data_IF_283857228237
#
_entry.id   IF_283857228237
#
_cell.length_a   1.000
_cell.length_b   1.000
_cell.length_c   1.000
_cell.angle_alpha   90.00
_cell.angle_beta   90.00
_cell.angle_gamma   90.00
#
_symmetry.space_group_name_H-M   'P 1'
#
loop_
_entity.id
_entity.type
_entity.pdbx_description
1 polymer ?
#
# COMPACT_ATOMS: atom_id res chain seq x y z
N UNK A 1 -7.26 -6.79 30.48
CA UNK A 1 -7.05 -8.06 29.19
C UNK A 1 -5.60 -7.84 28.94
N UNK A 2 -4.30 -8.66 29.51
CA UNK A 2 -2.85 -8.60 29.34
C UNK A 2 -2.06 -7.14 30.18
N UNK A 3 -3.09 -6.68 30.71
CA UNK A 3 -2.22 -5.43 31.94
C UNK A 3 -0.94 -4.42 30.99
N UNK A 4 -1.60 -4.12 29.83
CA UNK A 4 -1.18 -2.78 29.30
C UNK A 4 -1.38 -1.65 29.84
N UNK A 5 -0.53 -0.71 29.98
CA UNK A 5 -1.18 0.33 30.63
C UNK A 5 -0.71 1.43 29.36
N UNK A 6 -0.53 1.25 28.55
CA UNK A 6 0.23 1.83 26.57
C UNK A 6 0.42 1.19 25.93
N UNK A 7 0.18 1.93 24.71
CA UNK A 7 0.25 0.83 23.12
C UNK A 7 2.18 1.69 22.60
N UNK A 8 2.74 0.64 22.14
CA UNK A 8 4.59 0.82 21.86
C UNK A 8 4.02 1.73 20.74
N UNK A 9 4.40 3.16 20.66
CA UNK A 9 4.88 3.23 19.41
C UNK A 9 6.36 4.09 18.69
N UNK A 10 7.31 3.56 18.34
CA UNK A 10 8.33 4.56 17.80
C UNK A 10 8.22 5.35 16.70
N UNK A 11 8.95 7.12 16.75
CA UNK A 11 8.40 8.08 16.45
C UNK A 11 9.28 7.88 14.92
N UNK A 12 8.66 7.83 13.61
CA UNK A 12 9.49 8.27 12.68
C UNK A 12 10.35 8.88 12.10
N UNK A 13 11.69 7.97 11.41
CA UNK A 13 13.01 8.58 11.75
C UNK A 13 13.17 9.85 10.77
N UNK A 14 14.06 10.54 11.30
CA UNK A 14 13.99 12.05 10.86
C UNK A 14 14.73 12.06 9.64
N UNK A 15 14.48 13.39 8.98
CA UNK A 15 15.18 13.40 7.60
C UNK A 15 16.51 14.02 8.20
N UNK A 16 17.56 13.68 8.33
CA UNK A 16 18.76 14.84 9.07
C UNK A 16 19.48 15.56 7.61
N UNK A 17 18.67 16.85 8.09
CA UNK A 17 19.51 17.88 6.80
C UNK A 17 20.69 18.42 6.89
N UNK A 18 21.24 17.87 8.43
CA UNK A 18 22.10 18.69 9.43
C UNK A 18 21.76 20.37 9.29
N UNK A 19 20.56 20.61 9.22
CA UNK A 19 20.17 22.32 9.51
C UNK A 19 19.02 22.79 10.41
N UNK A 20 19.05 23.63 11.06
CA UNK A 20 17.97 24.00 11.65
C UNK A 20 16.62 23.93 11.12
N UNK A 21 15.77 23.63 11.20
CA UNK A 21 14.58 23.78 10.76
C UNK A 21 13.19 22.34 11.14
N UNK A 22 12.15 22.56 10.62
CA UNK A 22 11.21 21.78 11.32
C UNK A 22 11.59 20.35 10.86
N UNK A 23 11.19 19.45 12.10
CA UNK A 23 11.60 17.80 11.58
C UNK A 23 10.43 17.31 10.71
N UNK A 24 10.98 17.16 9.41
CA UNK A 24 10.38 16.36 8.68
C UNK A 24 11.39 14.73 8.49
N UNK A 25 10.27 13.96 8.36
CA UNK A 25 10.81 12.36 8.00
C UNK A 25 11.04 11.91 6.59
N UNK A 26 12.02 10.54 7.38
CA UNK A 26 12.55 9.85 5.81
C UNK A 26 11.17 9.43 5.11
N UNK A 27 11.42 9.35 3.51
CA UNK A 27 10.78 8.03 2.78
C UNK A 27 11.75 7.33 2.46
N UNK A 28 11.81 6.23 2.69
CA UNK A 28 12.72 4.54 2.60
C UNK A 28 12.34 4.61 1.20
N UNK A 29 11.30 4.30 0.81
CA UNK A 29 10.83 3.92 -0.90
C UNK A 29 11.32 5.44 -2.02
N UNK A 30 11.22 4.87 -3.06
CA UNK A 30 11.20 5.70 -4.38
C UNK A 30 10.10 6.21 -3.56
N UNK A 31 10.47 7.58 -4.56
CA UNK A 31 9.00 8.15 -4.75
C UNK A 31 7.76 8.29 -5.57
N UNK A 32 8.11 7.29 -6.53
CA UNK A 32 7.08 7.19 -8.35
C UNK A 32 6.41 5.74 -7.55
N UNK A 33 5.32 5.78 -8.52
CA UNK A 33 4.91 4.24 -8.94
C UNK A 33 5.67 3.07 -9.49
N UNK A 34 6.96 2.69 -9.22
CA UNK A 34 8.14 2.16 -9.97
C UNK A 34 8.00 0.72 -9.76
N UNK A 35 7.52 0.70 -9.01
CA UNK A 35 7.46 -0.95 -8.43
C UNK A 35 8.11 -1.55 -7.34
N UNK A 36 8.84 -0.22 -7.08
CA UNK A 36 9.97 -0.74 -6.01
C UNK A 36 9.70 -1.50 -4.72
N UNK A 37 8.30 -2.32 -4.31
CA UNK A 37 8.19 -3.06 -3.44
C UNK A 37 8.95 -4.50 -3.86
N UNK A 38 8.62 -4.63 -5.46
CA UNK A 38 9.11 -5.86 -5.88
C UNK A 38 10.58 -5.57 -6.28
N UNK A 39 10.80 -4.55 -7.02
CA UNK A 39 12.04 -4.59 -7.47
C UNK A 39 13.77 -3.97 -6.39
N UNK A 40 12.80 -3.61 -5.34
CA UNK A 40 13.51 -2.99 -4.38
C UNK A 40 13.64 -1.51 -4.53
N UNK A 41 14.02 -0.69 -3.34
CA UNK A 41 14.45 0.77 -3.46
C UNK A 41 15.73 1.21 -3.91
N UNK A 42 16.65 0.40 -3.44
CA UNK A 42 18.01 1.16 -3.57
C UNK A 42 18.52 -0.21 -4.31
N UNK A 43 19.46 -0.23 -5.64
CA UNK A 43 20.27 -1.09 -6.65
C UNK A 43 21.52 -2.14 -5.57
N UNK A 44 22.09 -1.13 -4.97
CA UNK A 44 23.00 -2.54 -4.00
C UNK A 44 22.90 -3.39 -2.96
N UNK A 45 21.41 -2.80 -2.21
CA UNK A 45 21.19 -3.61 -1.06
C UNK A 45 20.03 -4.25 -1.26
N UNK A 46 19.17 -3.95 -2.02
CA UNK A 46 17.87 -4.77 -2.15
C UNK A 46 17.93 -5.50 -3.69
N UNK A 47 17.60 -4.55 -4.86
CA UNK A 47 17.49 -4.73 -6.13
C UNK A 47 18.26 -5.98 -6.93
N UNK A 48 19.21 -6.08 -6.68
CA UNK A 48 20.69 -7.65 -7.21
C UNK A 48 20.07 -8.97 -6.86
N UNK A 49 19.79 -9.16 -4.99
CA UNK A 49 19.78 -9.82 -4.48
C UNK A 49 18.28 -10.05 -5.21
N UNK A 50 17.49 -9.83 -5.74
CA UNK A 50 16.24 -10.38 -6.33
C UNK A 50 16.37 -10.98 -7.57
N UNK A 51 17.29 -11.01 -8.06
CA UNK A 51 17.59 -11.29 -9.54
C UNK A 51 18.08 -12.90 -9.87
N UNK A 52 17.46 -13.37 -10.76
CA UNK A 52 18.49 -14.45 -11.16
C UNK A 52 19.92 -14.15 -12.06
N UNK A 53 19.89 -12.90 -12.49
CA UNK A 53 20.92 -12.78 -13.93
C UNK A 53 20.80 -14.12 -15.07
N UNK A 54 19.85 -14.46 -15.32
CA UNK A 54 19.81 -14.94 -16.02
C UNK A 54 18.23 -15.02 -16.81
N UNK A 55 18.31 -14.62 -18.33
CA UNK A 55 17.30 -14.52 -18.47
C UNK A 55 16.50 -13.11 -18.08
N UNK A 56 16.82 -12.53 -17.73
CA UNK A 56 16.66 -11.10 -16.91
C UNK A 56 15.14 -11.55 -15.98
N UNK A 57 15.70 -12.60 -14.95
CA UNK A 57 14.65 -12.62 -14.59
C UNK A 57 14.66 -12.69 -12.96
N UNK A 58 13.57 -12.54 -12.32
CA UNK A 58 13.37 -12.14 -10.54
C UNK A 58 13.49 -13.71 -10.21
N UNK A 59 14.06 -13.86 -9.10
CA UNK A 59 14.28 -14.74 -8.18
C UNK A 59 12.71 -15.49 -7.59
N UNK A 60 12.76 -16.77 -8.53
CA UNK A 60 11.44 -17.45 -7.50
C UNK A 60 11.92 -19.13 -7.17
N UNK A 61 11.50 -19.46 -6.31
CA UNK A 61 11.39 -21.06 -5.91
C UNK A 61 9.51 -21.72 -6.15
N UNK A 62 10.02 -23.15 -5.85
CA UNK A 62 9.02 -24.05 -5.93
C UNK A 62 8.23 -24.67 -5.14
N UNK A 63 7.20 -24.61 -4.77
CA UNK A 63 6.05 -25.07 -3.85
C UNK A 63 6.22 -26.19 -4.22
N UNK A 64 6.07 -27.30 -2.95
CA UNK A 64 6.17 -29.25 -3.37
C UNK A 64 4.49 -29.21 -4.13
N UNK A 65 4.12 -28.67 -4.23
CA UNK A 65 2.90 -28.61 -5.50
C UNK A 65 3.40 -28.05 -7.22
N UNK A 66 4.43 -27.83 -7.09
CA UNK A 66 4.78 -26.97 -8.22
C UNK A 66 4.26 -25.64 -8.30
N UNK A 67 3.92 -25.02 -7.68
CA UNK A 67 2.94 -23.51 -7.45
C UNK A 67 4.52 -22.20 -7.43
N UNK A 68 4.55 -21.84 -8.06
CA UNK A 68 5.59 -20.83 -8.02
C UNK A 68 5.67 -20.07 -7.08
N UNK A 69 6.72 -19.62 -6.23
CA UNK A 69 6.02 -18.86 -5.07
C UNK A 69 7.99 -17.82 -4.85
N UNK A 70 7.89 -16.58 -4.10
CA UNK A 70 9.01 -15.92 -3.85
C UNK A 70 10.31 -17.09 -2.72
N UNK A 71 11.19 -16.69 -3.00
CA UNK A 71 12.11 -16.98 -2.60
C UNK A 71 12.16 -17.28 -1.10
N UNK A 72 12.42 -18.15 0.01
CA UNK A 72 12.22 -18.23 1.58
C UNK A 72 13.82 -17.39 1.80
N UNK A 73 13.78 -16.51 2.67
CA UNK A 73 14.97 -15.77 3.69
C UNK A 73 15.46 -16.70 3.92
N UNK A 74 17.42 -17.21 3.77
CA UNK A 74 17.91 -18.13 4.47
C UNK A 74 18.69 -17.45 5.47
N UNK A 75 18.55 -17.53 7.27
CA UNK A 75 19.24 -17.58 8.05
C UNK A 75 18.34 -16.96 9.74
N UNK A 76 19.08 -17.35 10.58
CA UNK A 76 18.20 -16.40 12.06
C UNK A 76 18.40 -14.67 12.33
N UNK A 77 18.58 -14.14 11.17
CA UNK A 77 18.90 -12.53 11.26
C UNK A 77 17.94 -12.11 10.35
N UNK A 78 17.07 -11.44 11.00
CA UNK A 78 16.09 -10.16 10.41
C UNK A 78 15.45 -9.83 11.94
N UNK A 79 16.15 -9.06 12.21
CA UNK A 79 16.07 -8.26 13.33
C UNK A 79 14.98 -6.89 12.83
N UNK A 80 13.16 -7.04 12.87
CA UNK A 80 12.68 -6.10 12.37
C UNK A 80 13.05 -5.44 13.86
N UNK A 81 12.99 -4.08 13.75
CA UNK A 81 12.82 -2.66 14.54
C UNK A 81 11.60 -3.27 15.58
N UNK A 82 10.73 -3.81 15.29
CA UNK A 82 9.78 -3.82 16.42
C UNK A 82 9.76 -5.13 17.26
N UNK A 83 10.59 -5.82 17.32
CA UNK A 83 11.18 -6.89 18.01
C UNK A 83 9.63 -7.75 17.95
N UNK A 84 9.41 -8.02 16.62
CA UNK A 84 8.11 -8.61 15.86
C UNK A 84 9.02 -9.95 15.41
N UNK A 85 8.48 -11.12 15.78
CA UNK A 85 9.00 -12.38 15.38
C UNK A 85 8.81 -12.63 13.87
N UNK A 86 10.33 -13.08 13.86
CA UNK A 86 10.43 -13.69 12.28
C UNK A 86 9.20 -14.34 11.69
N UNK A 87 8.67 -14.68 10.52
CA UNK A 87 7.74 -15.19 10.10
C UNK A 87 7.43 -16.14 10.82
N UNK A 88 5.98 -17.13 11.01
CA UNK A 88 5.52 -18.13 11.74
C UNK A 88 5.44 -18.11 12.98
N UNK A 89 4.92 -16.98 13.60
CA UNK A 89 4.14 -16.73 15.03
C UNK A 89 2.95 -17.51 14.75
N UNK A 90 2.65 -19.16 15.63
CA UNK A 90 3.28 -19.92 16.31
C UNK A 90 3.99 -20.35 15.59
N UNK A 91 5.27 -21.16 16.16
CA UNK A 91 6.17 -22.11 15.16
C UNK A 91 5.33 -23.42 15.18
N UNK A 92 4.50 -23.55 13.77
CA UNK A 92 4.33 -24.44 13.41
C UNK A 92 5.56 -25.33 12.70
N UNK A 93 5.39 -26.38 12.29
CA UNK A 93 6.28 -27.38 11.10
C UNK A 93 5.46 -27.08 9.95
N UNK A 94 6.32 -27.25 8.82
CA UNK A 94 7.83 -26.84 9.30
C UNK A 94 7.57 -25.42 9.44
N UNK A 95 9.39 -25.41 10.00
CA UNK A 95 9.82 -23.83 10.44
C UNK A 95 10.21 -23.27 9.27
N UNK A 96 9.01 -22.04 8.87
CA UNK A 96 9.21 -21.51 7.47
C UNK A 96 9.70 -19.89 7.59
N UNK A 97 10.66 -19.56 7.16
CA UNK A 97 10.90 -17.87 7.41
C UNK A 97 10.74 -17.13 5.93
N UNK A 98 10.25 -16.02 6.66
CA UNK A 98 9.94 -14.86 5.50
C UNK A 98 10.32 -15.03 4.03
N UNK A 99 9.80 -14.45 3.46
CA UNK A 99 10.52 -14.35 2.17
C UNK A 99 11.18 -13.28 1.54
N UNK A 100 11.70 -13.14 1.04
CA UNK A 100 12.90 -11.98 0.00
C UNK A 100 11.90 -11.27 -0.73
N UNK A 101 11.83 -9.73 -0.55
CA UNK A 101 10.73 -9.02 -1.44
C UNK A 101 11.59 -7.34 -1.32
N UNK A 102 11.38 -6.54 -2.52
CA UNK A 102 11.72 -5.47 -2.31
C UNK A 102 11.69 -4.33 -1.38
N UNK A 103 10.70 -4.95 -0.40
CA UNK A 103 9.79 -3.55 0.63
C UNK A 103 10.45 -4.24 1.91
N UNK A 104 10.77 -4.97 2.06
CA UNK A 104 11.93 -5.62 2.90
C UNK A 104 10.69 -7.07 3.62
N UNK A 105 10.27 -6.38 5.48
CA UNK A 105 9.39 -7.73 5.93
C UNK A 105 7.59 -6.78 5.69
N UNK A 106 7.56 -5.59 4.87
CA UNK A 106 6.30 -5.68 5.01
C UNK A 106 5.59 -6.31 3.52
N UNK A 107 6.70 -6.67 2.78
CA UNK A 107 6.06 -8.09 1.80
C UNK A 107 5.59 -9.31 2.53
N UNK A 108 6.10 -9.01 3.53
CA UNK A 108 5.49 -10.60 4.45
C UNK A 108 4.56 -10.30 5.57
N UNK A 109 3.94 -8.92 5.34
CA UNK A 109 3.15 -8.47 6.99
C UNK A 109 1.77 -9.78 6.85
N UNK A 110 1.43 -10.33 5.72
CA UNK A 110 0.22 -11.26 5.72
C UNK A 110 0.34 -11.92 4.85
N UNK A 111 -0.22 -13.25 4.34
CA UNK A 111 -0.05 -14.11 3.11
C UNK A 111 -1.02 -13.09 1.90
N UNK A 112 -1.75 -12.45 2.13
CA UNK A 112 -2.54 -12.03 1.06
C UNK A 112 -1.62 -11.18 0.32
N UNK A 113 -0.91 -10.04 1.21
CA UNK A 113 0.11 -9.07 -0.07
C UNK A 113 0.80 -9.98 -0.42
N UNK A 114 1.91 -10.88 0.26
CA UNK A 114 2.63 -11.75 -0.18
C UNK A 114 2.34 -12.86 -1.69
N UNK A 115 1.19 -12.84 -1.65
CA UNK A 115 0.08 -13.75 -2.51
C UNK A 115 -0.05 -12.71 -3.76
N UNK A 116 -0.33 -11.62 -3.58
CA UNK A 116 -0.17 -10.38 -4.44
C UNK A 116 1.10 -10.02 -5.32
N UNK A 117 2.03 -10.07 -3.94
CA UNK A 117 3.54 -9.51 -4.85
C UNK A 117 3.99 -10.88 -5.48
N UNK A 118 4.00 -11.90 -5.33
CA UNK A 118 4.24 -13.15 -5.98
C UNK A 118 3.81 -13.49 -7.50
N UNK A 119 2.30 -12.84 -7.36
CA UNK A 119 1.40 -12.65 -8.74
C UNK A 119 2.45 -11.48 -9.79
N UNK A 120 2.88 -10.10 -9.36
CA UNK A 120 3.67 -9.45 -9.88
C UNK A 120 4.91 -9.83 -10.55
N UNK A 121 5.96 -10.58 -9.66
CA UNK A 121 7.01 -11.07 -10.26
C UNK A 121 6.90 -12.62 -11.26
N UNK A 122 5.77 -13.42 -10.94
CA UNK A 122 5.34 -14.12 -12.11
C UNK A 122 5.19 -13.66 -13.26
N UNK A 123 4.40 -12.25 -13.20
CA UNK A 123 4.25 -11.62 -14.23
C UNK A 123 5.57 -10.91 -14.96
N UNK A 124 6.36 -10.38 -14.29
CA UNK A 124 7.77 -10.28 -14.87
C UNK A 124 8.37 -10.99 -15.78
N UNK A 125 8.96 -12.29 -14.47
CA UNK A 125 9.39 -13.15 -15.87
C UNK A 125 8.65 -13.61 -16.53
N UNK A 126 7.14 -13.74 -16.70
CA UNK A 126 6.39 -13.92 -18.31
C UNK A 126 7.08 -13.29 -18.94
N UNK A 127 6.86 -11.71 -18.97
CA UNK A 127 7.54 -11.05 -19.95
C UNK A 127 8.95 -10.90 -20.67
N UNK A 128 9.35 -11.25 -19.47
CA UNK A 128 10.89 -11.52 -19.44
C UNK A 128 11.59 -12.71 -20.66
N UNK A 129 10.22 -13.92 -20.33
CA UNK A 129 10.70 -15.04 -21.25
C UNK A 129 9.94 -14.43 -22.51
N UNK A 130 8.65 -14.27 -22.66
CA UNK A 130 8.26 -13.67 -23.95
C UNK A 130 9.03 -12.35 -24.53
N UNK A 131 10.09 -11.68 -24.15
CA UNK A 131 11.18 -10.82 -24.86
C UNK A 131 12.53 -11.89 -25.43
N UNK A 132 12.80 -12.95 -24.63
CA UNK A 132 13.76 -13.50 -25.05
C UNK A 132 13.09 -14.56 -26.24
N UNK A 133 11.67 -14.45 -26.31
CA UNK A 133 11.55 -15.39 -27.33
C UNK A 133 11.26 -14.67 -28.68
N UNK A 134 11.23 -13.13 -28.58
CA UNK A 134 11.38 -12.61 -30.02
C UNK A 134 12.72 -11.84 -30.03
N UNK A 135 13.63 -11.79 -29.19
CA UNK A 135 14.74 -11.29 -28.81
C UNK A 135 16.03 -11.91 -28.21
N UNK A 136 15.90 -13.07 -28.95
CA UNK A 136 16.95 -14.12 -28.84
C UNK A 136 18.31 -13.67 -28.23
N UNK A 137 18.66 -12.14 -29.34
CA UNK A 137 20.11 -11.76 -29.30
C UNK A 137 20.61 -10.84 -27.53
N UNK A 138 19.51 -10.46 -27.00
CA UNK A 138 19.19 -9.66 -25.48
C UNK A 138 19.92 -10.01 -24.33
N UNK A 139 20.99 -9.32 -24.00
CA UNK A 139 21.02 -10.06 -22.43
C UNK A 139 20.50 -9.66 -21.79
N UNK A 140 20.64 -10.72 -20.64
CA UNK A 140 19.91 -10.30 -19.37
C UNK A 140 19.49 -9.19 -18.85
N UNK A 141 20.50 -8.41 -18.70
CA UNK A 141 20.10 -7.03 -17.79
C UNK A 141 18.95 -6.27 -18.82
N UNK A 142 19.10 -6.20 -20.08
CA UNK A 142 18.10 -5.37 -21.65
C UNK A 142 17.14 -6.33 -20.86
N UNK A 143 16.64 -7.76 -20.68
CA UNK A 143 15.76 -8.48 -20.53
C UNK A 143 14.75 -7.97 -19.52
N UNK A 144 15.57 -7.70 -18.31
CA UNK A 144 15.51 -7.84 -17.06
C UNK A 144 14.74 -5.83 -17.14
N UNK A 145 15.65 -5.10 -17.75
CA UNK A 145 15.20 -3.75 -17.79
C UNK A 145 13.64 -3.33 -18.46
N UNK A 146 13.45 -4.34 -19.96
CA UNK A 146 12.53 -4.34 -20.60
C UNK A 146 11.24 -4.82 -20.34
N UNK A 147 11.66 -6.25 -19.56
CA UNK A 147 10.40 -6.78 -18.66
C UNK A 147 10.14 -5.48 -17.50
N UNK A 148 11.11 -5.42 -16.86
CA UNK A 148 10.25 -4.19 -15.17
C UNK A 148 9.30 -3.21 -15.88
N UNK A 149 10.12 -2.21 -17.20
CA UNK A 149 9.73 -1.47 -17.52
C UNK A 149 8.06 -1.48 -17.99
N UNK A 150 7.81 -2.96 -18.51
CA UNK A 150 6.62 -3.74 -18.79
C UNK A 150 5.52 -3.30 -17.76
N UNK A 151 6.66 -4.16 -16.96
CA UNK A 151 5.09 -4.51 -15.58
C UNK A 151 4.46 -3.71 -14.82
N UNK A 152 5.72 -2.55 -15.02
CA UNK A 152 5.67 -1.49 -14.20
C UNK A 152 4.45 -0.10 -15.06
N UNK A 153 4.34 -0.19 -16.54
CA UNK A 153 3.39 0.47 -16.62
C UNK A 153 1.99 -0.12 -17.15
N UNK A 154 2.14 -1.88 -16.93
CA UNK A 154 0.89 -2.88 -16.75
C UNK A 154 0.40 -2.37 -15.13
N UNK A 155 0.82 -2.19 -14.50
CA UNK A 155 0.54 -2.09 -13.07
C UNK A 155 0.37 -0.63 -12.58
N UNK A 156 1.02 -0.03 -13.23
CA UNK A 156 0.29 1.82 -13.20
C UNK A 156 -0.90 1.50 -14.13
N UNK A 157 -1.03 1.31 -15.11
CA UNK A 157 -2.03 1.29 -16.41
C UNK A 157 -3.59 0.85 -14.99
N UNK A 158 -3.25 -0.15 -14.71
CA UNK A 158 -4.03 -0.73 -13.60
C UNK A 158 -4.30 -0.06 -12.52
N UNK A 159 -3.43 1.08 -11.87
CA UNK A 159 -4.05 1.97 -10.60
C UNK A 159 -4.53 3.05 -11.37
N UNK A 160 -4.54 3.26 -12.21
CA UNK A 160 -4.95 4.93 -13.09
C UNK A 160 -6.35 4.75 -13.91
N UNK A 161 -6.59 3.06 -14.25
CA UNK A 161 -7.64 2.79 -15.16
C UNK A 161 -8.61 2.27 -14.74
N UNK A 162 -8.27 1.30 -13.58
CA UNK A 162 -9.59 0.41 -12.99
C UNK A 162 -9.54 1.00 -11.36
N UNK A 163 -8.34 0.79 -10.41
CA UNK A 163 -8.18 1.52 -9.21
C UNK A 163 -9.05 2.53 -8.77
N UNK A 164 -8.62 3.52 -8.93
CA UNK A 164 -8.33 5.09 -8.54
C UNK A 164 -9.69 5.55 -9.00
N UNK A 165 -10.63 5.59 -10.34
CA UNK A 165 -11.86 5.92 -10.66
C UNK A 165 -12.45 4.96 -9.61
N UNK A 166 -12.40 4.12 -9.06
CA UNK A 166 -13.46 3.31 -8.07
C UNK A 166 -13.24 4.42 -6.80
N UNK A 167 -12.09 4.85 -6.64
CA UNK A 167 -11.65 5.51 -5.37
C UNK A 167 -12.59 7.22 -5.28
N UNK A 168 -12.05 7.93 -6.12
CA UNK A 168 -12.23 9.20 -6.43
C UNK A 168 -13.54 9.24 -7.48
N UNK A 169 -13.92 8.42 -8.07
CA UNK A 169 -14.91 9.14 -9.14
C UNK A 169 -14.81 9.92 -9.82
N UNK A 170 -15.73 9.78 -11.15
CA UNK A 170 -15.31 10.24 -12.29
C UNK A 170 -15.44 11.74 -12.51
N UNK A 171 -15.85 12.41 -11.49
CA UNK A 171 -15.50 13.81 -11.11
C UNK A 171 -14.04 14.03 -10.93
N UNK A 172 -13.84 13.89 -9.57
CA UNK A 172 -12.27 13.88 -9.61
C UNK A 172 -11.25 13.22 -10.39
N UNK A 173 -11.15 12.33 -11.18
CA UNK A 173 -10.57 12.12 -12.12
C UNK A 173 -10.59 12.69 -13.16
N UNK A 174 -11.75 13.50 -13.53
CA UNK A 174 -11.64 14.38 -14.42
C UNK A 174 -11.15 15.58 -14.04
N UNK A 175 -10.95 16.13 -12.96
CA UNK A 175 -10.64 17.33 -12.33
C UNK A 175 -8.88 17.47 -12.07
N UNK A 176 -8.88 16.26 -11.91
CA UNK A 176 -6.97 16.05 -11.80
C UNK A 176 -6.57 15.87 -12.69
N UNK A 177 -7.25 15.45 -14.24
CA UNK A 177 -6.50 14.87 -15.08
C UNK A 177 -6.00 13.75 -15.29
N UNK A 178 -6.72 12.77 -14.54
CA UNK A 178 -6.25 11.53 -13.88
C UNK A 178 -6.66 10.16 -14.87
N UNK A 179 -7.35 10.28 -16.15
CA UNK A 179 -8.02 9.71 -16.05
C UNK A 179 -7.11 9.05 -18.02
N UNK A 180 -7.16 7.54 -17.91
CA UNK A 180 -5.91 7.32 -19.13
C UNK A 180 -6.42 7.36 -20.49
N UNK A 181 -5.83 7.96 -21.34
CA UNK A 181 -6.02 8.14 -22.82
C UNK A 181 -6.27 7.10 -23.46
N UNK A 182 -7.34 6.87 -24.39
CA UNK A 182 -7.61 5.59 -25.44
C UNK A 182 -6.31 6.28 -26.54
N UNK A 183 -6.28 6.85 -27.00
CA UNK A 183 -5.06 6.86 -28.02
C UNK A 183 -3.98 8.56 -27.82
N UNK A 184 -2.87 8.36 -28.26
CA UNK A 184 -1.79 9.51 -28.14
C UNK A 184 -1.55 9.55 -27.08
N UNK A 185 -0.35 10.33 -26.48
CA UNK A 185 0.57 11.04 -25.44
C UNK A 185 -0.20 11.98 -24.90
N UNK A 186 0.56 11.56 -23.02
CA UNK A 186 0.22 12.63 -22.30
C UNK A 186 1.89 13.04 -22.64
N UNK A 187 1.96 14.52 -21.75
CA UNK A 187 3.30 15.02 -21.56
C UNK A 187 3.77 14.60 -20.11
N UNK A 188 5.08 14.86 -19.97
CA UNK A 188 5.77 15.33 -18.48
C UNK A 188 5.80 16.53 -18.57
N UNK A 189 5.87 16.94 -17.03
CA UNK A 189 5.88 18.03 -16.75
C UNK A 189 7.50 18.08 -15.89
N UNK A 190 8.26 18.78 -16.00
CA UNK A 190 9.43 19.12 -15.21
C UNK A 190 9.10 19.86 -13.80
N UNK A 191 8.36 20.59 -14.16
CA UNK A 191 7.84 21.52 -13.08
C UNK A 191 7.30 20.95 -11.92
N UNK A 192 6.43 19.99 -12.06
CA UNK A 192 5.57 18.80 -10.99
C UNK A 192 6.37 18.29 -9.93
N UNK A 193 6.49 18.29 -9.12
CA UNK A 193 7.32 17.51 -7.90
C UNK A 193 6.55 16.36 -7.75
N UNK A 194 7.61 15.08 -8.05
CA UNK A 194 6.41 14.09 -8.11
C UNK A 194 6.84 13.51 -6.40
N UNK A 195 7.56 13.89 -5.57
CA UNK A 195 7.31 13.79 -4.21
C UNK A 195 5.71 13.11 -3.86
N UNK A 196 6.38 12.56 -2.23
CA UNK A 196 5.54 12.02 -1.74
C UNK A 196 5.21 12.93 -1.13
N UNK A 197 3.43 13.52 -0.88
CA UNK A 197 2.65 14.44 0.00
C UNK A 197 2.65 13.37 1.47
N UNK A 198 2.85 14.75 2.20
CA UNK A 198 3.28 13.45 3.36
C UNK A 198 1.94 13.79 4.43
N UNK A 199 0.94 14.28 4.12
CA UNK A 199 -0.71 14.19 5.01
C UNK A 199 -1.50 13.28 3.53
N UNK A 200 -1.04 12.98 2.69
CA UNK A 200 -1.44 11.61 1.41
C UNK A 200 -1.27 10.20 2.35
N UNK A 201 0.29 10.11 2.33
CA UNK A 201 1.03 8.85 3.09
C UNK A 201 0.70 8.81 4.49
N UNK A 202 0.27 9.50 5.13
CA UNK A 202 0.43 9.06 6.82
C UNK A 202 -1.12 9.46 7.10
N UNK A 203 -2.30 10.49 6.79
CA UNK A 203 -3.50 10.65 6.62
C UNK A 203 -4.26 9.31 5.59
N UNK A 204 -4.60 10.43 4.16
CA UNK A 204 -5.18 10.05 3.41
C UNK A 204 -5.80 8.50 2.59
N UNK A 205 -4.35 8.38 2.32
CA UNK A 205 -4.00 6.69 1.53
C UNK A 205 -4.08 5.56 2.98
N UNK A 206 -3.89 6.26 3.72
CA UNK A 206 -4.58 5.30 4.98
C UNK A 206 -5.83 4.53 4.74
N UNK A 207 -6.95 5.16 4.57
CA UNK A 207 -7.96 4.52 4.24
C UNK A 207 -8.60 3.45 4.09
N UNK A 208 -7.85 2.63 3.02
CA UNK A 208 -7.83 1.07 2.67
C UNK A 208 -7.64 0.69 4.77
N UNK A 209 -7.16 1.22 5.50
CA UNK A 209 -7.66 0.28 6.66
C UNK A 209 -8.85 -0.11 6.94
N UNK A 210 -10.16 0.60 6.87
CA UNK A 210 -11.65 0.59 7.23
C UNK A 210 -11.86 -0.59 6.41
N UNK A 211 -11.29 -0.87 5.26
CA UNK A 211 -12.17 -1.55 3.87
C UNK A 211 -11.09 -3.04 4.36
N UNK A 212 -10.59 -3.59 5.02
CA UNK A 212 -10.05 -4.76 5.90
C UNK A 212 -10.99 -5.42 6.69
N UNK A 213 -11.06 -6.70 6.72
CA UNK A 213 -12.23 -7.75 6.51
C UNK A 213 -11.51 -8.75 7.75
N UNK A 214 -11.79 -9.26 8.78
CA UNK A 214 -11.63 -10.10 9.82
C UNK A 214 -11.42 -11.51 9.30
N UNK A 215 -11.91 -11.77 8.13
CA UNK A 215 -12.46 -13.18 7.81
C UNK A 215 -11.93 -12.75 6.21
N UNK A 216 -11.10 -13.33 6.16
CA UNK A 216 -10.43 -14.18 4.26
C UNK A 216 -10.97 -15.78 4.30
N UNK A 217 -11.50 -15.60 3.03
CA UNK A 217 -11.33 -17.13 2.09
C UNK A 217 -10.38 -17.26 1.70
N UNK A 218 -9.99 -18.95 1.31
CA UNK A 218 -9.13 -19.37 0.54
C UNK A 218 -9.75 -20.56 -0.35
N UNK A 219 -9.82 -20.52 -1.46
CA UNK A 219 -10.40 -21.44 -2.39
C UNK A 219 -9.66 -22.23 -3.23
N UNK A 220 -9.39 -23.48 -3.03
CA UNK A 220 -8.61 -24.56 -3.31
C UNK A 220 -8.81 -24.91 -4.77
N UNK A 221 -10.12 -25.57 -4.97
CA UNK A 221 -10.11 -26.08 -6.41
C UNK A 221 -11.63 -26.37 -6.59
N UNK A 222 -12.10 -26.31 -7.99
CA UNK A 222 -13.53 -26.22 -8.40
C UNK A 222 -14.59 -25.65 -7.40
N UNK A 223 -14.11 -24.46 -6.45
CA UNK A 223 -15.13 -23.53 -5.61
C UNK A 223 -15.50 -24.72 -4.61
N UNK A 224 -15.38 -26.02 -4.51
CA UNK A 224 -15.77 -27.23 -3.77
C UNK A 224 -15.18 -27.18 -2.33
N UNK A 225 -13.43 -26.78 -2.46
CA UNK A 225 -12.61 -27.42 -1.19
C UNK A 225 -12.77 -25.23 -0.89
N UNK A 226 -13.49 -24.88 0.45
CA UNK A 226 -13.25 -23.79 0.46
C UNK A 226 -12.72 -23.39 2.24
N UNK A 227 -11.80 -22.95 2.62
CA UNK A 227 -11.55 -22.71 4.18
C UNK A 227 -12.05 -20.97 4.40
N UNK A 228 -11.94 -20.85 5.77
CA UNK A 228 -11.93 -19.46 6.14
C UNK A 228 -11.05 -18.86 6.78
N UNK A 229 -10.50 -17.60 7.05
CA UNK A 229 -9.09 -17.58 7.94
C UNK A 229 -9.37 -16.04 8.27
N UNK A 230 -9.29 -15.93 9.96
CA UNK A 230 -9.12 -14.90 10.65
C UNK A 230 -7.57 -14.13 10.17
N UNK A 231 -7.62 -12.86 10.09
CA UNK A 231 -6.59 -12.11 9.38
C UNK A 231 -5.96 -11.79 10.92
N UNK A 232 -6.24 -11.77 12.46
CA UNK A 232 -5.34 -11.58 13.57
C UNK A 232 -4.73 -12.68 13.25
N UNK A 233 -5.01 -13.99 12.84
CA UNK A 233 -3.94 -15.11 12.81
C UNK A 233 -3.25 -15.26 11.93
N UNK A 234 -3.26 -14.70 11.02
CA UNK A 234 -2.58 -14.45 9.35
C UNK A 234 -1.28 -13.25 9.56
N UNK A 235 -1.11 -12.32 10.61
CA UNK A 235 -0.04 -11.77 10.45
C UNK A 235 1.22 -12.35 10.80
N UNK A 236 2.40 -11.93 9.40
CA UNK A 236 3.75 -12.51 9.71
C UNK A 236 3.43 -14.28 9.65
N UNK A 237 1.90 -15.09 9.04
CA UNK A 237 2.09 -16.45 8.88
C UNK A 237 2.39 -16.97 7.24
N UNK A 238 3.24 -17.24 7.16
CA UNK A 238 3.40 -17.15 5.86
C UNK A 238 2.90 -18.80 5.01
N UNK A 239 2.35 -19.70 6.03
CA UNK A 239 2.46 -21.40 6.35
C UNK A 239 1.49 -21.42 4.81
N UNK A 240 0.47 -20.63 4.15
CA UNK A 240 -0.47 -21.05 3.60
C UNK A 240 0.56 -20.50 2.02
N UNK A 241 1.35 -19.60 1.77
CA UNK A 241 2.09 -19.24 0.55
C UNK A 241 3.40 -20.09 0.52
N UNK A 242 4.05 -20.42 2.08
CA UNK A 242 5.26 -21.94 1.58
C UNK A 242 4.61 -22.89 1.16
N UNK A 243 3.13 -23.18 1.46
CA UNK A 243 2.31 -24.71 0.42
C UNK A 243 2.09 -24.31 -0.39
N UNK A 244 2.84 -23.00 -0.92
CA UNK A 244 2.17 -23.05 -2.44
C UNK A 244 -0.10 -22.63 -2.75
N UNK A 245 -0.01 -21.99 -2.17
CA UNK A 245 -1.64 -21.75 -1.80
C UNK A 245 -2.09 -20.27 -2.32
N UNK A 246 -1.27 -19.89 -3.30
CA UNK A 246 -0.89 -17.99 -3.74
C UNK A 246 -2.16 -18.75 -4.36
N UNK A 247 -2.51 -19.04 -5.73
CA UNK A 247 -3.65 -19.48 -6.92
C UNK A 247 -4.99 -19.43 -5.58
N UNK A 248 -5.43 -20.28 -4.85
CA UNK A 248 -6.59 -20.29 -3.50
C UNK A 248 -6.49 -19.03 -3.27
N UNK A 249 -5.35 -18.36 -2.65
CA UNK A 249 -5.37 -16.99 -1.77
C UNK A 249 -6.01 -16.01 -2.61
N UNK A 250 -5.64 -15.88 -4.34
CA UNK A 250 -6.05 -15.06 -5.34
C UNK A 250 -7.32 -14.75 -5.40
N UNK A 251 -7.65 -16.33 -5.65
CA UNK A 251 -9.18 -16.68 -5.82
C UNK A 251 -10.23 -16.11 -4.57
N UNK A 252 -9.99 -16.37 -3.49
CA UNK A 252 -10.51 -15.98 -2.41
C UNK A 252 -10.93 -14.36 -2.06
N UNK A 253 -9.71 -13.71 -2.67
CA UNK A 253 -9.70 -12.22 -2.55
C UNK A 253 -10.59 -11.45 -3.74
N UNK A 254 -10.87 -12.87 -4.98
CA UNK A 254 -11.27 -11.87 -5.62
C UNK A 254 -13.04 -12.45 -5.75
N UNK A 255 -13.17 -13.68 -4.72
CA UNK A 255 -14.59 -13.55 -4.53
C UNK A 255 -15.17 -12.95 -2.69
N UNK A 256 -14.63 -11.85 -2.28
CA UNK A 256 -14.92 -11.26 -1.71
C UNK A 256 -15.06 -9.56 -1.73
N UNK A 257 -16.52 -9.35 -1.83
CA UNK A 257 -16.10 -7.67 -2.03
C UNK A 257 -15.70 -7.20 -0.07
N UNK A 258 -14.96 -5.71 -0.77
CA UNK A 258 -14.37 -5.22 0.44
C UNK A 258 -14.97 -4.42 1.58
N UNK A 259 -14.80 -4.32 2.40
CA UNK A 259 -15.74 -3.69 3.29
C UNK A 259 -15.66 -2.01 2.67
N UNK A 260 -16.68 -1.08 3.64
CA UNK A 260 -17.07 -0.08 3.41
C UNK A 260 -15.78 1.42 3.37
N UNK A 261 -15.57 2.06 3.29
CA UNK A 261 -14.33 3.52 3.47
C UNK A 261 -15.69 4.15 4.49
N UNK A 262 -15.33 3.67 6.23
CA UNK A 262 -15.76 4.23 7.65
C UNK A 262 -15.40 4.61 8.73
N UNK A 263 -15.58 5.21 9.89
CA UNK A 263 -14.69 5.37 10.97
C UNK A 263 -14.46 4.03 11.53
N UNK A 264 -14.88 2.98 11.44
CA UNK A 264 -14.85 1.38 12.04
C UNK A 264 -13.65 0.72 11.25
N UNK A 265 -12.81 0.11 12.20
CA UNK A 265 -11.85 -1.04 11.92
C UNK A 265 -12.55 -2.38 12.73
N UNK A 266 -12.10 -3.07 12.15
CA UNK A 266 -12.30 -4.44 12.52
C UNK A 266 -11.59 -5.38 13.89
N UNK A 267 -11.55 -5.87 14.71
CA UNK A 267 -11.24 -6.18 15.53
C UNK A 267 -9.32 -6.47 16.18
N UNK A 268 -9.43 -7.22 14.40
CA UNK A 268 -8.35 -7.84 14.30
C UNK A 268 -6.95 -6.64 13.55
N UNK A 269 -7.34 -5.84 13.74
CA UNK A 269 -6.54 -4.28 12.96
C UNK A 269 -6.37 -3.46 13.97
N UNK A 270 -7.78 -3.14 15.29
CA UNK A 270 -7.36 -2.28 16.35
C UNK A 270 -7.32 -2.73 17.62
N UNK A 271 -7.12 -4.07 17.98
CA UNK A 271 -7.30 -4.75 19.14
C UNK A 271 -5.98 -5.75 18.72
N UNK A 272 -5.52 -6.60 17.52
CA UNK A 272 -4.58 -7.65 17.33
C UNK A 272 -3.85 -7.57 16.56
N UNK A 273 -3.25 -6.22 16.00
CA UNK A 273 -2.76 -5.53 14.65
C UNK A 273 -1.35 -6.67 15.18
N UNK A 274 -1.20 -7.18 14.39
CA UNK A 274 0.44 -8.21 14.50
C UNK A 274 0.56 -9.65 15.59
N UNK A 275 -1.06 -9.32 15.80
CA UNK A 275 -0.86 -10.72 16.92
C UNK A 275 -0.12 -11.84 17.30
N UNK A 276 0.67 -12.00 18.89
CA UNK A 276 1.62 -12.86 18.34
C UNK A 276 1.19 -14.05 19.71
N UNK A 277 0.30 -15.20 19.90
CA UNK A 277 0.26 -15.72 20.50
C UNK A 277 1.64 -15.76 21.48
N UNK A 278 3.18 -15.63 21.33
CA UNK A 278 4.58 -15.85 22.39
C UNK A 278 4.10 -14.58 23.18
N UNK A 279 4.21 -13.64 22.52
CA UNK A 279 4.36 -12.33 22.97
C UNK A 279 2.62 -11.62 22.98
N UNK A 280 1.60 -11.88 23.77
CA UNK A 280 0.38 -11.69 23.54
C UNK A 280 0.22 -10.23 24.29
N UNK A 281 -0.04 -8.47 22.84
CA UNK A 281 -0.11 -8.02 23.27
C UNK A 281 -1.38 -7.18 22.48
N UNK A 282 -1.79 -6.12 22.87
CA UNK A 282 -3.02 -5.04 22.23
C UNK A 282 -1.99 -4.88 20.88
N UNK A 283 -2.20 -4.04 19.57
CA UNK A 283 -1.84 -3.30 18.82
C UNK A 283 -2.86 -2.68 18.45
N UNK A 284 -3.10 -1.13 18.13
CA UNK A 284 -4.19 -0.45 17.64
C UNK A 284 -3.80 -0.05 16.41
N UNK A 285 -4.29 -0.51 15.22
CA UNK A 285 -3.70 0.01 13.86
C UNK A 285 -4.28 1.77 13.74
N UNK A 286 -5.61 1.84 14.26
CA UNK A 286 -6.10 2.97 14.14
C UNK A 286 -5.61 4.24 14.89
N UNK A 287 -5.64 3.65 16.31
CA UNK A 287 -4.68 4.72 17.38
C UNK A 287 -3.51 4.91 16.72
N UNK A 288 -2.26 3.96 16.54
CA UNK A 288 -1.20 4.20 15.82
C UNK A 288 -0.99 5.20 14.20
N UNK A 289 -2.51 5.07 13.22
CA UNK A 289 -2.36 5.97 12.56
C UNK A 289 -2.62 7.48 12.96
N UNK A 290 -4.12 7.89 14.09
CA UNK A 290 -3.26 8.88 15.24
C UNK A 290 -1.97 9.47 15.17
N UNK A 291 -1.74 8.72 15.73
CA UNK A 291 -0.29 8.89 16.71
C UNK A 291 0.38 9.70 15.66
N UNK A 292 1.01 8.80 14.23
CA UNK A 292 1.61 8.79 13.52
C UNK A 292 1.18 9.86 12.77
N UNK A 293 0.11 10.74 12.36
CA UNK A 293 -0.33 12.37 11.89
C UNK A 293 0.23 13.18 13.00
N UNK A 294 0.12 13.14 14.33
CA UNK A 294 0.66 14.01 15.24
C UNK A 294 2.17 13.96 15.51
N UNK A 295 3.04 12.69 15.47
CA UNK A 295 4.28 12.58 15.30
C UNK A 295 4.83 12.87 13.72
N UNK A 296 3.94 13.01 12.81
CA UNK A 296 4.76 13.86 10.95
C UNK A 296 4.22 15.60 11.32
N UNK A 297 3.57 15.67 12.56
CA UNK A 297 3.41 17.49 12.18
C UNK A 297 2.34 17.59 11.25
N UNK A 298 1.93 16.52 10.36
CA UNK A 298 0.82 17.25 9.78
C UNK A 298 -0.35 18.31 10.11
N UNK A 299 -0.73 19.03 9.23
CA UNK A 299 -2.31 19.90 9.64
C UNK A 299 -3.39 19.51 10.25
N UNK A 300 -3.82 20.05 10.80
CA UNK A 300 -5.21 19.55 11.87
C UNK A 300 -6.38 19.10 10.38
N UNK A 301 -7.01 18.35 10.35
CA UNK A 301 -8.20 17.78 9.30
C UNK A 301 -8.73 19.30 9.16
N UNK A 302 -9.12 20.32 9.69
CA UNK A 302 -10.45 21.13 9.50
C UNK A 302 -9.15 22.31 8.26
N UNK A 303 -7.78 22.44 8.51
CA UNK A 303 -6.93 23.14 7.66
C UNK A 303 -7.16 22.36 6.27
N UNK A 304 -6.48 20.59 6.19
CA UNK A 304 -6.74 20.54 5.01
C UNK A 304 -8.21 20.54 4.08
N UNK A 305 -9.61 20.22 4.87
CA UNK A 305 -10.66 20.34 4.37
C UNK A 305 -10.70 22.10 4.06
N UNK A 306 -10.36 22.73 4.57
CA UNK A 306 -10.22 24.27 4.11
C UNK A 306 -9.41 24.27 2.98
N UNK A 307 -8.19 23.95 2.58
CA UNK A 307 -7.33 23.27 1.47
C UNK A 307 -8.12 23.24 0.65
N UNK A 308 -8.52 22.04 0.79
CA UNK A 308 -9.48 21.53 -0.36
C UNK A 308 -10.84 21.68 -0.93
N UNK A 309 -11.36 22.42 -0.05
CA UNK A 309 -13.09 22.79 -0.62
C UNK A 309 -12.93 24.48 -0.13
N UNK A 310 -11.94 25.38 -0.04
CA UNK A 310 -12.11 26.67 0.04
C UNK A 310 -13.07 27.14 1.68
N UNK A 311 -13.65 26.25 2.33
CA UNK A 311 -14.86 26.79 3.21
C UNK A 311 -14.03 26.65 4.63
N UNK A 312 -13.84 27.92 5.25
CA UNK A 312 -13.66 28.23 6.29
C UNK A 312 -14.46 27.65 7.29
N UNK A 313 -13.72 26.91 8.37
CA UNK A 313 -15.10 25.98 9.52
C UNK A 313 -14.84 26.85 11.06
N UNK A 314 -15.50 27.42 11.57
CA UNK A 314 -15.88 28.41 12.51
C UNK A 314 -15.95 27.83 14.00
N UNK A 315 -16.81 26.99 13.42
CA UNK A 315 -18.16 26.39 14.25
C UNK A 315 -18.31 24.36 14.66
N UNK A 316 -18.57 23.98 15.83
CA UNK A 316 -18.57 22.27 15.62
C UNK A 316 -19.87 22.37 14.51
N UNK A 317 -20.59 23.20 14.13
CA UNK A 317 -21.85 23.14 13.37
C UNK A 317 -21.41 23.30 12.07
N UNK A 318 -20.98 24.12 11.54
CA UNK A 318 -20.11 23.50 10.24
C UNK A 318 -19.17 22.93 9.57
N UNK A 319 -18.87 22.18 10.47
CA UNK A 319 -18.47 20.12 10.21
C UNK A 319 -19.91 19.78 9.79
N UNK A 320 -21.16 20.11 9.94
CA UNK A 320 -22.09 19.54 9.30
C UNK A 320 -22.99 19.31 8.10
N UNK A 321 -21.88 20.40 7.75
CA UNK A 321 -22.03 20.21 6.12
C UNK A 321 -21.15 19.07 5.18
N UNK A 322 -19.79 18.70 5.87
CA UNK A 322 -19.09 17.79 5.14
C UNK A 322 -19.27 16.34 6.18
N UNK A 323 -19.48 16.21 7.76
CA UNK A 323 -19.52 15.26 8.48
C UNK A 323 -21.08 14.96 9.04
N UNK A 324 -21.44 13.93 8.89
CA UNK A 324 -22.94 13.70 9.77
C UNK A 324 -23.06 14.08 10.94
N UNK A 325 -24.32 14.58 11.55
CA UNK A 325 -24.36 15.28 12.75
C UNK A 325 -23.98 14.38 13.55
N UNK A 326 -24.80 12.94 13.28
CA UNK A 326 -24.67 11.93 14.78
C UNK A 326 -23.07 11.66 15.09
N UNK A 327 -22.01 11.67 13.57
CA UNK A 327 -20.29 11.46 13.88
C UNK A 327 -19.74 12.73 14.01
N UNK A 328 -20.28 13.78 13.96
CA UNK A 328 -20.21 15.30 14.65
C UNK A 328 -20.08 15.42 16.13
N UNK A 329 -20.97 15.03 16.49
CA UNK A 329 -21.33 14.70 17.57
C UNK A 329 -20.50 13.35 18.86
N UNK A 330 -20.19 13.17 18.51
CA UNK A 330 -19.34 11.72 18.37
C UNK A 330 -17.44 12.53 18.67
N UNK A 331 -17.37 13.45 17.60
CA UNK A 331 -15.99 13.74 17.69
C UNK A 331 -16.04 14.95 18.87
N UNK A 332 -17.41 15.35 19.14
CA UNK A 332 -17.57 16.43 20.53
C UNK A 332 -17.22 15.95 21.90
N UNK A 333 -17.24 14.80 21.74
CA UNK A 333 -17.36 13.73 22.94
C UNK A 333 -15.45 13.57 23.20
N UNK A 334 -14.35 13.29 21.64
CA UNK A 334 -13.30 13.12 22.00
C UNK A 334 -12.64 14.18 21.84
N UNK A 335 -12.89 15.34 21.22
CA UNK A 335 -12.34 16.84 20.88
C UNK A 335 -12.57 17.53 21.44
N UNK A 336 -10.98 18.38 22.49
CA UNK A 336 -12.01 19.95 23.03
C UNK A 336 -12.44 20.88 22.06
N UNK A 337 -11.75 21.30 20.95
CA UNK A 337 -11.99 22.06 19.91
C UNK A 337 -12.16 21.20 18.78
N UNK A 338 -13.17 21.75 17.72
CA UNK A 338 -13.12 21.33 16.50
C UNK A 338 -11.28 21.22 15.08
N UNK A 339 -11.20 22.30 15.90
CA UNK A 339 -9.46 22.74 15.12
C UNK A 339 -8.46 21.34 15.45
N UNK A 340 -8.81 20.39 16.46
CA UNK A 340 -8.08 19.38 17.09
C UNK A 340 -8.18 17.97 16.36
N UNK A 341 -9.17 18.13 15.82
CA UNK A 341 -9.15 16.75 15.11
C UNK A 341 -8.37 15.99 14.31
N UNK A 342 -8.14 15.08 14.17
CA UNK A 342 -6.82 14.55 13.58
C UNK A 342 -7.10 14.25 12.15
N UNK A 343 -6.45 14.58 10.81
CA UNK A 343 -6.79 14.50 9.56
C UNK A 343 -7.70 13.04 9.47
N UNK A 344 -6.91 11.54 10.05
CA UNK A 344 -7.12 10.42 9.87
C UNK A 344 -8.79 9.80 10.37
N UNK A 345 -8.60 10.64 11.01
CA UNK A 345 -10.51 10.54 11.78
C UNK A 345 -11.12 11.55 11.14
N UNK A 346 -10.84 12.75 10.64
CA UNK A 346 -11.80 13.84 9.85
C UNK A 346 -12.07 13.19 8.54
N UNK A 347 -11.13 12.77 7.86
CA UNK A 347 -11.59 12.05 6.43
C UNK A 347 -11.91 11.12 6.38
N UNK A 348 -12.07 10.00 7.55
CA UNK A 348 -13.32 8.97 7.36
C UNK A 348 -14.48 9.17 8.01
N UNK A 349 -14.34 10.66 8.40
CA UNK A 349 -15.70 10.77 8.89
C UNK A 349 -17.18 11.49 7.79
N UNK A 350 -16.15 12.13 6.78
CA UNK A 350 -16.82 12.72 5.78
C UNK A 350 -17.96 11.80 5.02
N UNK A 351 -18.42 12.68 4.68
CA UNK A 351 -19.79 12.27 3.68
C UNK A 351 -18.92 11.65 2.27
N UNK A 352 -19.02 10.42 1.78
CA UNK A 352 -18.39 10.50 0.31
C UNK A 352 -19.21 11.33 -0.82
N UNK A 353 -18.09 11.76 -1.77
CA UNK A 353 -18.83 12.63 -2.93
C UNK A 353 -19.82 11.84 -3.83
N UNK A 354 -20.63 11.96 -4.56
CA UNK A 354 -21.41 11.54 -5.35
C UNK A 354 -20.02 10.57 -6.85
N UNK A 355 -20.49 9.65 -6.09
CA UNK A 355 -19.99 8.37 -7.25
C UNK A 355 -18.26 8.75 -7.07
N UNK A 356 -17.93 8.73 -5.56
CA UNK A 356 -16.64 8.50 -4.82
C UNK A 356 -16.62 7.63 -4.08
N UNK A 357 -15.70 6.96 -3.09
CA UNK A 357 -15.42 6.15 -2.09
C UNK A 357 -15.17 7.27 -0.97
N UNK A 358 -14.87 8.01 -1.39
CA UNK A 358 -14.14 9.39 -0.04
C UNK A 358 -14.57 10.43 -0.31
N UNK A 359 -14.68 11.19 1.33
CA UNK A 359 -15.05 12.30 0.91
C UNK A 359 -14.57 13.71 0.29
N UNK A 360 -14.24 15.05 0.43
CA UNK A 360 -13.46 15.97 -0.31
C UNK A 360 -12.50 15.96 0.40
N UNK A 361 -11.91 15.96 1.32
CA UNK A 361 -10.63 16.23 1.98
C UNK A 361 -9.82 15.11 1.34
N UNK A 362 -10.25 13.25 1.61
CA UNK A 362 -9.19 12.36 1.02
C UNK A 362 -9.42 12.60 -0.25
N UNK A 363 -10.38 12.92 -1.43
CA UNK A 363 -10.53 12.74 -2.22
C UNK A 363 -9.44 13.74 -2.95
N UNK A 364 -9.69 14.80 -2.55
CA UNK A 364 -8.19 16.42 -2.90
C UNK A 364 -7.03 15.56 -2.92
N UNK A 365 -6.58 15.38 -1.45
CA UNK A 365 -4.94 14.62 -1.25
C UNK A 365 -5.39 13.60 -1.83
N UNK A 366 -5.44 12.82 -2.30
CA UNK A 366 -5.20 11.25 -3.34
C UNK A 366 -5.13 11.98 -4.32
N UNK A 367 -5.91 12.97 -5.18
CA UNK A 367 -5.84 13.09 -6.13
C UNK A 367 -4.87 13.82 -6.35
N UNK A 368 -4.34 15.10 -5.80
CA UNK A 368 -2.84 15.84 -5.94
C UNK A 368 -2.11 14.65 -6.43
N UNK A 369 -1.95 13.51 -4.92
CA UNK A 369 -0.57 12.98 -5.22
C UNK A 369 -0.78 12.24 -6.32
N UNK A 370 -1.86 11.74 -7.20
CA UNK A 370 -1.81 11.21 -8.56
C UNK A 370 -1.49 11.92 -9.63
N UNK A 371 -1.83 13.46 -9.36
CA UNK A 371 -1.55 14.14 -10.68
C UNK A 371 -0.15 14.12 -10.53
N UNK A 372 1.00 14.28 -9.25
CA UNK A 372 1.94 14.43 -8.71
C UNK A 372 2.88 12.95 -9.54
N UNK A 373 2.10 12.07 -9.77
CA UNK A 373 2.92 10.82 -10.20
C UNK A 373 2.85 10.45 -11.51
N UNK A 374 1.50 11.18 -11.92
CA UNK A 374 0.82 11.27 -13.90
C UNK A 374 2.03 12.21 -14.48
N UNK A 375 2.13 13.30 -14.20
CA UNK A 375 2.67 14.64 -14.74
C UNK A 375 3.57 14.74 -14.11
N UNK A 376 4.94 14.52 -12.74
CA UNK A 376 5.87 14.74 -12.41
C UNK A 376 6.93 13.04 -12.66
N UNK A 377 6.53 12.52 -12.91
CA UNK A 377 6.58 11.10 -13.29
C UNK A 377 7.38 11.72 -15.11
N UNK A 378 8.93 11.03 -15.45
CA UNK A 378 9.21 10.81 -16.48
C UNK A 378 8.97 9.66 -17.34
N UNK A 379 9.15 8.42 -16.29
CA UNK A 379 8.67 7.26 -17.06
C UNK A 379 7.21 6.80 -17.29
N UNK A 380 6.25 7.54 -16.77
CA UNK A 380 4.91 7.61 -16.65
C UNK A 380 4.75 6.63 -18.30
N UNK A 381 3.72 5.81 -18.30
CA UNK A 381 3.35 4.72 -19.48
C UNK A 381 2.65 5.37 -20.57
N UNK A 382 2.15 6.75 -20.27
CA UNK A 382 1.49 7.49 -21.36
C UNK A 382 2.25 9.06 -21.97
N UNK A 383 3.25 8.78 -21.24
CA UNK A 383 4.15 10.15 -21.75
C UNK A 383 4.94 9.56 -23.47
N UNK A 384 4.80 10.85 -24.00
CA UNK A 384 5.29 10.44 -25.13
C UNK A 384 6.96 11.62 -25.74
N UNK A 385 7.58 11.04 -26.13
CA UNK A 385 8.83 11.93 -26.37
C UNK A 385 9.73 11.78 -25.70
N UNK A 386 9.93 11.00 -24.39
CA UNK A 386 10.58 10.59 -23.30
C UNK A 386 11.62 9.24 -23.87
N UNK A 387 12.66 9.67 -23.21
CA UNK A 387 13.62 8.59 -23.38
C UNK A 387 12.81 6.88 -22.80
N UNK A 388 12.01 7.19 -21.99
CA UNK A 388 11.72 5.68 -21.45
C UNK A 388 9.61 5.82 -22.37
N UNK A 389 9.59 6.48 -23.26
CA UNK A 389 7.87 6.35 -23.74
C UNK A 389 7.92 4.95 -24.65
N UNK A 390 6.95 4.25 -24.56
CA UNK A 390 6.39 3.58 -25.85
C UNK A 390 5.85 4.30 -26.52
N UNK A 391 6.02 3.37 -27.79
CA UNK A 391 5.43 3.25 -29.01
C UNK A 391 4.38 3.34 -29.25
N UNK A 392 3.33 3.98 -30.19
CA UNK A 392 2.08 4.14 -30.31
C UNK A 392 1.44 2.74 -30.51
#
# INVERSE_FOLDING_TARGET
MFNQICLNTVRSIACNTCSLGPRNQMNAATQLLDLSHVYGGNLINNSESLRTYIGGQLLTDFAKNGEIRMVPMSGKQDTDTLDLTPCNPPLNKPNIGCFRTGDGMRGNQNPFIASLQTLIIKRHNHHAAGLHLVNSHWHDEQLFQEARRLTIAEIVKIHYDEYIPLVLGKRLMKYFHLNVRSHGYTKYNPHVDPSSIQETGTSAMRFGHSQTRSLYKIIYDNHVHKTTVMLKDRFFNMVEVWKGQITPIVRGLLAESAKNIDPYGVIDIKDFLFFNPRRPSIVDLFSINVNRGRDHGIPAYVYLLQYCTGYEVHSWKDLEKFIPGKKVKSLRKVYRHYRDIDPFVGGLMEYHLKGSRVGPTFGCLIGIQFYHWKYGDRFYFEHGGEVGSFTP
#
